data_IF_824520220811
#
_entry.id   IF_824520220811
#
_cell.length_a   1.000
_cell.length_b   1.000
_cell.length_c   1.000
_cell.angle_alpha   90.00
_cell.angle_beta   90.00
_cell.angle_gamma   90.00
#
_symmetry.space_group_name_H-M   'P 1'
#
loop_
_entity.id
_entity.type
_entity.pdbx_description
1 polymer ?
#
# COMPACT_ATOMS: atom_id res chain seq x y z
N UNK A 1 29.65 22.01 50.85
CA UNK A 1 29.92 20.35 50.13
C UNK A 1 28.65 19.51 50.71
N UNK A 2 28.12 19.67 49.66
CA UNK A 2 27.73 17.95 49.63
C UNK A 2 26.25 17.76 47.92
N UNK A 3 26.99 17.22 46.84
CA UNK A 3 26.39 17.70 45.94
C UNK A 3 24.80 16.48 45.97
N UNK A 4 23.82 16.97 45.32
CA UNK A 4 22.90 15.82 45.36
C UNK A 4 22.89 15.94 43.81
N UNK A 5 22.48 14.51 43.51
CA UNK A 5 22.84 13.93 41.95
C UNK A 5 21.47 13.73 41.53
N UNK A 6 20.75 14.63 40.63
CA UNK A 6 19.41 14.46 39.91
C UNK A 6 19.55 13.59 38.49
N UNK A 7 19.07 12.33 38.92
CA UNK A 7 19.36 11.23 37.81
C UNK A 7 17.85 11.61 37.45
N UNK A 8 17.50 12.16 36.59
CA UNK A 8 16.45 12.58 35.57
C UNK A 8 16.53 11.09 34.26
N UNK A 9 15.40 9.99 34.93
CA UNK A 9 15.12 9.15 33.79
C UNK A 9 14.67 9.05 32.47
N UNK A 10 15.66 9.60 31.39
CA UNK A 10 14.51 9.91 29.86
C UNK A 10 13.94 8.42 29.27
N UNK A 11 12.95 8.41 30.17
CA UNK A 11 12.25 7.27 29.49
C UNK A 11 11.81 7.52 27.72
N UNK A 12 12.65 7.14 26.81
CA UNK A 12 12.82 6.76 25.21
C UNK A 12 11.40 6.03 24.95
N UNK A 13 9.88 6.47 25.09
CA UNK A 13 9.04 6.51 24.35
C UNK A 13 9.34 5.98 22.69
N UNK A 14 9.71 4.58 22.74
CA UNK A 14 9.84 3.90 21.68
C UNK A 14 8.36 4.42 20.30
N UNK A 15 8.44 5.21 19.44
CA UNK A 15 7.46 5.11 18.20
C UNK A 15 6.90 3.98 17.93
N UNK A 16 5.87 3.19 18.85
CA UNK A 16 5.28 2.10 17.92
C UNK A 16 4.78 3.12 16.51
N UNK A 17 5.23 2.63 15.32
CA UNK A 17 5.27 3.55 14.13
C UNK A 17 3.84 2.04 13.54
N UNK A 18 2.59 2.64 14.51
CA UNK A 18 1.35 1.65 14.13
C UNK A 18 1.56 1.90 12.93
N UNK A 19 1.19 0.69 11.84
CA UNK A 19 0.52 0.55 10.54
C UNK A 19 -0.56 1.36 10.65
N UNK A 20 -0.62 2.51 9.33
CA UNK A 20 -2.02 3.32 9.15
C UNK A 20 -3.28 2.21 8.92
N UNK A 21 -4.24 2.40 9.85
CA UNK A 21 -5.43 1.06 8.92
C UNK A 21 -5.70 1.36 7.81
N UNK A 22 -5.75 0.32 6.78
CA UNK A 22 -6.44 0.37 5.26
C UNK A 22 -7.95 1.13 5.30
N UNK A 23 -7.93 2.01 4.69
CA UNK A 23 -9.32 2.64 4.57
C UNK A 23 -10.09 1.40 4.50
N UNK A 24 -11.82 1.67 5.33
CA UNK A 24 -12.40 0.32 4.86
C UNK A 24 -12.95 1.03 3.14
N UNK A 25 -12.71 0.25 2.45
CA UNK A 25 -13.35 0.13 1.15
C UNK A 25 -14.60 -0.88 1.03
N UNK A 26 -15.75 -0.14 0.77
CA UNK A 26 -16.81 -0.86 0.41
C UNK A 26 -17.40 -1.49 -1.03
N UNK A 27 -17.00 -2.92 -1.13
CA UNK A 27 -17.41 -3.76 -2.44
C UNK A 27 -18.70 -3.20 -3.26
N UNK A 28 -18.70 -2.65 -4.41
CA UNK A 28 -19.89 -2.22 -4.77
C UNK A 28 -20.69 -2.88 -5.76
N UNK A 29 -19.77 -4.21 -6.08
CA UNK A 29 -19.65 -5.18 -7.10
C UNK A 29 -18.93 -6.17 -6.99
N UNK A 30 -19.38 -7.57 -7.87
CA UNK A 30 -18.49 -8.79 -7.54
C UNK A 30 -17.03 -8.40 -8.01
N UNK A 31 -16.10 -9.29 -7.38
CA UNK A 31 -14.60 -9.30 -7.48
C UNK A 31 -14.30 -9.69 -9.29
N UNK A 32 -13.53 -8.85 -9.46
CA UNK A 32 -13.31 -8.97 -10.86
C UNK A 32 -11.62 -9.79 -10.95
N UNK A 33 -10.98 -10.57 -11.29
CA UNK A 33 -10.53 -11.22 -11.90
C UNK A 33 -8.50 -10.26 -12.64
N UNK A 34 -9.51 -9.18 -13.39
CA UNK A 34 -8.70 -8.75 -14.27
C UNK A 34 -9.09 -7.57 -14.73
N UNK A 35 -8.59 -6.37 -14.52
CA UNK A 35 -8.64 -4.45 -15.24
C UNK A 35 -8.21 -4.81 -16.37
N UNK A 36 -8.65 -3.57 -17.13
CA UNK A 36 -8.11 -3.45 -18.48
C UNK A 36 -7.56 -1.96 -18.36
N UNK A 37 -5.97 -2.50 -18.32
CA UNK A 37 -4.47 -1.38 -18.60
C UNK A 37 -4.67 -0.24 -19.10
N UNK A 38 -5.45 0.15 -20.04
CA UNK A 38 -5.61 1.39 -20.95
C UNK A 38 -6.97 2.22 -20.24
N UNK A 39 -7.93 1.62 -19.31
CA UNK A 39 -8.64 2.48 -18.62
C UNK A 39 -8.22 2.73 -17.12
N UNK A 40 -6.89 2.02 -16.67
CA UNK A 40 -6.20 2.52 -15.32
C UNK A 40 -6.00 4.36 -15.87
N UNK A 41 -6.32 5.09 -14.80
CA UNK A 41 -6.06 6.84 -14.66
C UNK A 41 -5.11 6.58 -13.65
N UNK A 42 -4.85 6.38 -12.46
CA UNK A 42 -4.47 6.24 -11.50
C UNK A 42 -4.18 5.17 -10.73
N UNK A 43 -2.88 4.93 -10.05
CA UNK A 43 -2.83 3.95 -8.93
C UNK A 43 -2.12 4.43 -8.06
N UNK A 44 -3.19 4.26 -6.77
CA UNK A 44 -2.79 4.70 -5.70
C UNK A 44 -2.05 3.12 -4.47
N UNK A 45 -1.24 3.61 -4.18
CA UNK A 45 -0.71 2.65 -3.47
C UNK A 45 -0.86 2.92 -1.86
N UNK A 46 -1.72 1.99 -1.00
CA UNK A 46 -2.50 2.29 -0.08
C UNK A 46 -1.39 2.22 1.39
N UNK A 47 -1.00 0.92 1.24
CA UNK A 47 0.36 0.04 1.90
C UNK A 47 0.94 -0.65 1.52
N UNK A 48 1.95 -1.68 2.59
CA UNK A 48 2.51 -2.35 0.93
C UNK A 48 2.01 -3.65 0.96
N UNK A 49 0.59 -3.70 0.99
CA UNK A 49 0.21 -5.31 -0.10
C UNK A 49 -1.28 -4.54 -0.74
N UNK A 50 -1.52 -3.17 -0.39
CA UNK A 50 -3.10 -3.01 -1.39
C UNK A 50 -2.63 -1.79 -2.44
N UNK A 51 -3.41 -2.03 -3.24
CA UNK A 51 -3.05 -0.86 -4.08
C UNK A 51 -4.60 -0.90 -4.81
N UNK A 52 -5.24 0.56 -5.31
CA UNK A 52 -6.43 0.63 -5.81
C UNK A 52 -6.20 1.43 -6.98
N UNK A 53 -6.56 0.65 -7.85
CA UNK A 53 -6.80 0.97 -9.49
C UNK A 53 -7.81 2.39 -9.92
N UNK A 54 -7.44 3.10 -10.19
CA UNK A 54 -8.78 4.38 -10.27
C UNK A 54 -8.63 4.38 -11.69
N UNK A 55 -9.93 3.93 -12.50
CA UNK A 55 -10.26 3.95 -13.59
C UNK A 55 -11.09 4.89 -13.99
N UNK A 56 -11.03 5.29 -15.49
CA UNK A 56 -12.27 5.27 -16.08
C UNK A 56 -13.65 5.50 -16.18
N UNK A 57 -14.17 6.70 -16.19
CA UNK A 57 -15.74 6.43 -15.34
C UNK A 57 -16.16 6.46 -13.79
N UNK A 58 -15.14 6.61 -12.51
CA UNK A 58 -15.34 6.82 -11.68
C UNK A 58 -15.41 5.61 -10.88
N UNK A 59 -15.02 4.95 -11.20
CA UNK A 59 -14.68 3.48 -10.61
C UNK A 59 -13.42 3.18 -9.95
N UNK A 60 -13.41 2.48 -9.06
CA UNK A 60 -11.79 1.90 -8.30
C UNK A 60 -11.69 0.67 -8.19
N UNK A 61 -10.85 -0.32 -8.51
CA UNK A 61 -10.67 -1.47 -7.92
C UNK A 61 -9.44 -1.34 -7.21
N UNK A 62 -10.03 -2.69 -5.94
CA UNK A 62 -8.58 -2.70 -4.98
C UNK A 62 -8.64 -4.08 -5.44
N UNK A 63 -6.83 -4.23 -5.50
CA UNK A 63 -5.74 -5.42 -5.39
C UNK A 63 -5.58 -5.34 -4.17
N UNK A 64 -5.12 -6.75 -3.66
CA UNK A 64 -4.45 -7.18 -2.21
C UNK A 64 -3.39 -8.38 -2.78
N UNK A 65 -2.37 -7.96 -2.81
CA UNK A 65 -1.11 -8.91 -3.02
C UNK A 65 -1.44 -9.93 -1.95
N UNK A 66 -1.13 -11.38 -2.39
CA UNK A 66 -1.37 -12.23 -1.86
C UNK A 66 -0.36 -12.75 -1.01
N UNK A 67 1.24 -11.83 -1.12
CA UNK A 67 2.70 -11.58 -0.14
C UNK A 67 2.56 -10.02 -0.12
N UNK A 68 3.12 -9.45 1.10
CA UNK A 68 3.68 -8.28 1.19
C UNK A 68 4.71 -7.48 0.77
N UNK A 69 4.88 -6.86 -0.30
CA UNK A 69 6.15 -5.73 -0.55
C UNK A 69 6.48 -4.90 0.39
N UNK A 70 7.20 -4.98 1.15
CA UNK A 70 7.80 -4.21 2.33
C UNK A 70 7.96 -2.77 2.07
N UNK A 71 8.74 -2.34 0.70
CA UNK A 71 8.95 -1.28 0.62
C UNK A 71 7.90 -0.26 -0.40
N UNK A 72 6.92 -1.09 -0.48
CA UNK A 72 5.75 -0.56 -2.00
C UNK A 72 5.28 0.06 -1.17
N UNK A 73 4.56 0.55 0.14
CA UNK A 73 4.01 1.51 0.88
C UNK A 73 5.01 3.02 0.90
N UNK A 74 6.89 3.00 1.22
CA UNK A 74 7.37 3.96 1.23
C UNK A 74 7.55 3.99 -0.26
N UNK A 75 7.78 3.89 -1.18
CA UNK A 75 8.01 4.06 -2.98
C UNK A 75 6.95 4.55 -3.11
N UNK A 76 5.39 4.42 -3.20
CA UNK A 76 4.28 4.36 -4.05
C UNK A 76 4.50 4.06 -4.85
N UNK A 77 5.57 3.29 -5.39
CA UNK A 77 6.06 3.49 -6.95
C UNK A 77 6.36 1.71 -7.02
N UNK A 78 5.90 1.25 -8.35
CA UNK A 78 6.26 0.10 -9.04
C UNK A 78 5.74 -0.25 -10.55
N UNK A 79 6.19 -1.23 -10.59
CA UNK A 79 6.28 -1.85 -12.14
C UNK A 79 5.41 -2.93 -11.95
N UNK A 80 4.44 -3.39 -13.36
CA UNK A 80 4.02 -4.78 -13.63
C UNK A 80 3.99 -4.87 -14.96
N UNK A 81 4.07 -6.38 -15.24
CA UNK A 81 4.15 -6.91 -16.29
C UNK A 81 3.09 -8.34 -16.42
N UNK A 82 2.84 -7.57 -17.51
CA UNK A 82 1.38 -8.64 -18.00
C UNK A 82 1.72 -9.09 -19.55
N UNK A 83 1.47 -10.26 -19.69
CA UNK A 83 1.34 -11.14 -21.30
C UNK A 83 0.22 -10.72 -22.45
N UNK A 84 -1.23 -9.65 -21.91
CA UNK A 84 -1.95 -9.23 -22.39
C UNK A 84 -2.28 -7.59 -21.91
N UNK A 85 -3.74 -7.24 -22.48
CA UNK A 85 -4.17 -5.83 -22.53
C UNK A 85 -4.80 -5.22 -21.15
N UNK A 86 -4.64 -6.71 -19.77
CA UNK A 86 -5.20 -6.72 -18.59
C UNK A 86 -4.26 -6.91 -17.23
N UNK A 87 -4.51 -6.37 -15.97
CA UNK A 87 -3.86 -6.30 -15.18
C UNK A 87 -4.59 -7.28 -14.31
N UNK A 88 -4.37 -8.58 -14.52
CA UNK A 88 -4.96 -9.38 -13.13
C UNK A 88 -4.30 -9.90 -11.92
N UNK A 89 -5.23 -9.85 -10.87
CA UNK A 89 -4.62 -9.56 -8.94
C UNK A 89 -3.11 -10.79 -8.75
N UNK A 90 -3.19 -11.64 -9.66
CA UNK A 90 -2.03 -12.21 -9.52
C UNK A 90 -0.78 -11.62 -10.20
N UNK A 91 -0.64 -10.92 -11.21
CA UNK A 91 0.33 -10.63 -12.03
C UNK A 91 1.28 -9.58 -11.45
N UNK A 92 2.96 -10.18 -12.17
CA UNK A 92 3.88 -9.99 -10.94
C UNK A 92 3.96 -8.40 -11.03
N UNK A 93 3.95 -8.06 -9.54
CA UNK A 93 4.25 -6.68 -8.96
C UNK A 93 5.74 -6.29 -8.55
N UNK A 94 6.53 -5.55 -9.33
CA UNK A 94 8.24 -4.87 -9.12
C UNK A 94 7.93 -3.56 -8.52
N UNK A 95 8.45 -3.94 -6.93
CA UNK A 95 8.52 -1.96 -6.36
C UNK A 95 10.08 -1.90 -7.02
N UNK A 96 9.48 -0.29 -7.55
CA UNK A 96 10.80 0.24 -8.36
C UNK A 96 11.45 1.43 -7.21
N UNK A 97 13.25 1.11 -6.67
CA UNK A 97 13.64 2.18 -6.35
C UNK A 97 14.50 3.46 -7.66
#
# INVERSE_FOLDING_TARGET
>A
MRSVAILAALTIALPLWARQPVPPATPIGPAVNCVNIRNIRNTNVIDNQTIDFVMNGRQTFRNTLPIACPQLGFERAFAYQTSTSQLCSVDIITVIV
#
